data_IF_761666326633
#
_entry.id   IF_761666326633
#
_cell.length_a   1.000
_cell.length_b   1.000
_cell.length_c   1.000
_cell.angle_alpha   90.00
_cell.angle_beta   90.00
_cell.angle_gamma   90.00
#
_symmetry.space_group_name_H-M   'P 1'
#
loop_
_entity.id
_entity.type
_entity.pdbx_description
1 polymer ?
#
# COMPACT_ATOMS: atom_id res chain seq x y z
N UNK A 1 5.71 -11.53 14.93
CA UNK A 1 4.26 -11.29 13.93
C UNK A 1 3.62 -10.34 14.92
N UNK A 2 2.69 -10.88 16.32
CA UNK A 2 1.94 -10.43 17.25
C UNK A 2 2.08 -9.15 17.38
N UNK A 3 3.49 -8.37 18.01
CA UNK A 3 3.18 -7.28 18.31
C UNK A 3 3.80 -6.01 16.46
N UNK A 4 3.92 -6.71 15.70
CA UNK A 4 3.80 -5.74 14.08
C UNK A 4 2.25 -5.51 13.99
N UNK A 5 0.95 -6.59 14.28
CA UNK A 5 -0.11 -6.93 14.17
C UNK A 5 -0.96 -5.98 14.84
N UNK A 6 -0.53 -6.01 16.52
CA UNK A 6 -1.10 -5.15 17.14
C UNK A 6 -0.34 -3.44 17.20
N UNK A 7 0.06 -3.46 16.36
CA UNK A 7 1.17 -1.79 16.23
C UNK A 7 0.48 -1.40 15.00
N UNK A 8 -0.05 -2.22 13.83
CA UNK A 8 -0.84 -1.70 12.71
C UNK A 8 -2.39 -1.62 13.42
N UNK A 9 -2.82 -2.35 13.52
CA UNK A 9 -3.93 -2.45 14.36
C UNK A 9 -4.30 -1.16 15.71
N UNK A 10 -3.36 -0.80 16.39
CA UNK A 10 -3.18 0.60 17.11
C UNK A 10 -3.36 1.68 16.14
N UNK A 11 -2.65 1.90 15.28
CA UNK A 11 -2.35 2.83 14.35
C UNK A 11 -3.39 2.90 13.07
N UNK A 12 -4.17 2.34 12.73
CA UNK A 12 -5.65 1.84 11.99
C UNK A 12 -6.43 2.85 13.15
N UNK A 13 -6.71 2.29 14.36
CA UNK A 13 -7.58 3.04 15.25
C UNK A 13 -7.55 4.04 15.80
N UNK A 14 -6.06 5.08 15.67
CA UNK A 14 -5.94 5.90 15.87
C UNK A 14 -6.63 6.53 14.64
N UNK A 15 -5.72 6.53 13.70
CA UNK A 15 -6.37 6.70 11.86
C UNK A 15 -8.20 7.38 12.14
N UNK A 16 -8.85 6.00 11.66
CA UNK A 16 -9.98 6.13 12.41
C UNK A 16 -11.16 6.96 13.20
N UNK A 17 -10.30 6.93 14.37
CA UNK A 17 -10.55 8.08 15.58
C UNK A 17 -10.11 9.43 14.92
N UNK A 18 -9.39 9.59 14.46
CA UNK A 18 -9.07 10.91 13.70
C UNK A 18 -9.74 11.58 12.86
N UNK A 19 -10.40 10.15 11.91
CA UNK A 19 -11.56 10.55 10.91
C UNK A 19 -12.54 10.84 11.30
N UNK A 20 -13.05 10.10 12.38
CA UNK A 20 -14.40 10.02 13.01
C UNK A 20 -14.60 11.67 13.73
N UNK A 21 -13.66 12.10 14.40
CA UNK A 21 -13.20 13.57 14.91
C UNK A 21 -13.66 14.40 13.75
N UNK A 22 -12.54 14.25 12.33
CA UNK A 22 -13.23 15.20 11.40
C UNK A 22 -14.34 15.35 10.60
N UNK A 23 -14.86 14.29 10.44
CA UNK A 23 -15.93 14.20 9.99
C UNK A 23 -17.15 14.40 10.63
N UNK A 24 -16.81 14.74 12.41
CA UNK A 24 -18.27 14.62 12.76
C UNK A 24 -19.77 13.59 12.93
N UNK A 25 -18.72 12.58 12.89
CA UNK A 25 -19.51 11.20 12.94
C UNK A 25 -19.22 10.59 13.66
N UNK A 26 -20.20 9.38 14.21
CA UNK A 26 -19.83 8.48 15.08
C UNK A 26 -19.16 7.14 15.05
N UNK A 27 -18.26 6.57 15.56
CA UNK A 27 -18.02 5.30 15.62
C UNK A 27 -18.75 4.54 15.06
N UNK A 28 -19.86 3.70 15.29
CA UNK A 28 -21.17 3.04 14.74
C UNK A 28 -21.30 3.44 13.37
N UNK A 29 -21.12 4.63 12.64
CA UNK A 29 -21.54 5.02 11.30
C UNK A 29 -20.86 4.73 10.21
N UNK A 30 -19.38 4.08 10.97
CA UNK A 30 -18.17 3.37 9.91
C UNK A 30 -18.56 1.80 9.99
N UNK A 31 -19.40 1.37 8.58
CA UNK A 31 -19.75 0.02 9.03
C UNK A 31 -19.20 -0.68 7.35
N UNK A 32 -18.10 -0.14 7.06
CA UNK A 32 -16.85 -0.66 6.39
C UNK A 32 -15.74 -0.03 6.05
N UNK A 33 -14.73 -0.98 5.71
CA UNK A 33 -13.15 -0.08 5.69
C UNK A 33 -12.72 -1.37 4.41
N UNK A 34 -11.84 -0.78 3.37
CA UNK A 34 -11.17 -1.16 2.55
C UNK A 34 -9.78 -1.02 2.80
N UNK A 35 -8.88 -1.80 2.72
CA UNK A 35 -7.75 -2.24 3.29
C UNK A 35 -6.61 -2.27 2.37
N UNK A 36 -6.06 -1.32 2.23
CA UNK A 36 -4.72 -1.83 0.74
C UNK A 36 -3.48 -1.65 1.60
N UNK A 37 -2.46 -2.67 0.89
CA UNK A 37 -0.87 -2.58 1.35
C UNK A 37 0.17 -2.97 0.80
N UNK A 38 1.60 -3.10 0.79
CA UNK A 38 2.15 -3.71 -0.18
C UNK A 38 1.61 -5.52 0.39
N UNK A 39 2.65 -6.68 -0.31
CA UNK A 39 2.21 -8.07 0.27
C UNK A 39 2.08 -8.08 1.77
N UNK A 40 3.64 -7.89 2.25
CA UNK A 40 4.03 -7.85 3.92
C UNK A 40 3.27 -7.24 4.82
N UNK A 41 2.71 -5.65 4.51
CA UNK A 41 1.77 -5.32 4.96
C UNK A 41 0.36 -6.07 5.09
N UNK A 42 -0.11 -6.44 4.09
CA UNK A 42 -1.47 -6.90 3.83
C UNK A 42 -1.25 -8.25 5.12
N UNK A 43 -0.24 -9.30 5.00
CA UNK A 43 -0.06 -10.29 5.74
C UNK A 43 -0.16 -9.72 7.36
N UNK A 44 0.74 -9.05 7.55
CA UNK A 44 1.00 -8.61 9.30
C UNK A 44 -0.56 -7.96 9.46
N UNK A 45 -1.25 -7.03 9.16
CA UNK A 45 -2.63 -6.67 9.35
C UNK A 45 -3.36 -7.98 9.30
N UNK A 46 -3.62 -9.07 8.69
CA UNK A 46 -4.11 -10.35 8.82
C UNK A 46 -3.36 -11.62 9.89
N UNK A 47 -2.48 -10.82 10.13
CA UNK A 47 -1.61 -11.66 11.44
C UNK A 47 -1.08 -13.09 10.43
N UNK A 48 -0.78 -13.26 9.48
CA UNK A 48 -0.08 -14.13 8.51
C UNK A 48 1.02 -14.08 8.63
N UNK A 49 1.98 -15.10 8.84
CA UNK A 49 3.37 -14.99 9.15
C UNK A 49 3.41 -14.85 7.49
N UNK A 50 4.59 -13.62 7.75
CA UNK A 50 5.36 -13.02 6.41
C UNK A 50 6.59 -14.08 5.89
N UNK A 51 7.31 -14.64 6.60
CA UNK A 51 8.10 -15.69 6.86
C UNK A 51 8.53 -16.10 5.44
N UNK A 52 7.43 -16.76 4.44
CA UNK A 52 8.14 -17.29 3.02
C UNK A 52 7.74 -15.81 2.25
N UNK A 53 7.25 -14.58 2.25
CA UNK A 53 7.47 -13.50 1.51
C UNK A 53 9.26 -13.14 1.45
N UNK A 54 9.76 -13.55 2.39
CA UNK A 54 11.11 -13.39 2.54
C UNK A 54 11.91 -14.24 1.99
N UNK A 55 11.44 -15.01 1.23
CA UNK A 55 12.13 -16.51 1.23
C UNK A 55 12.03 -16.67 -0.67
N UNK A 56 13.23 -17.00 -1.03
CA UNK A 56 12.48 -17.44 -2.84
C UNK A 56 12.11 -18.72 -2.72
N UNK A 57 10.84 -18.92 -3.22
CA UNK A 57 10.44 -17.77 -4.55
C UNK A 57 9.28 -17.22 -3.91
N UNK A 58 9.27 -16.54 -3.13
CA UNK A 58 8.70 -15.67 -2.35
C UNK A 58 7.32 -15.58 -2.47
N UNK A 59 6.55 -16.67 -2.01
CA UNK A 59 5.46 -16.97 -2.08
C UNK A 59 4.61 -16.35 -1.08
N UNK A 60 3.60 -15.65 -1.75
CA UNK A 60 2.56 -14.98 -0.54
C UNK A 60 1.65 -16.23 0.12
N UNK A 61 0.79 -16.50 1.18
CA UNK A 61 -0.02 -17.42 1.29
C UNK A 61 -1.28 -17.45 1.03
N UNK A 62 -1.48 -16.30 0.96
CA UNK A 62 -3.01 -15.56 -0.10
C UNK A 62 -3.18 -14.88 -0.82
N UNK A 63 -3.87 -15.14 -2.04
CA UNK A 63 -4.02 -13.81 -3.10
C UNK A 63 -5.27 -13.77 -3.51
N UNK A 64 -6.05 -14.10 -2.81
CA UNK A 64 -7.46 -13.61 -2.70
C UNK A 64 -7.84 -12.24 -2.25
N UNK A 65 -8.99 -11.73 -2.08
CA UNK A 65 -9.62 -10.55 -1.28
C UNK A 65 -10.36 -11.68 0.22
N UNK A 66 -10.01 -10.79 0.92
CA UNK A 66 -11.06 -11.38 1.78
C UNK A 66 -11.85 -10.06 2.53
N UNK A 67 -13.20 -10.43 3.21
CA UNK A 67 -14.52 -9.88 3.91
C UNK A 67 -13.79 -10.43 5.40
N UNK A 68 -13.32 -9.67 6.55
CA UNK A 68 -13.59 -10.02 7.19
C UNK A 68 -13.87 -9.08 8.74
N UNK A 69 -14.80 -9.73 9.89
CA UNK A 69 -15.46 -8.76 10.53
C UNK A 69 -14.38 -7.94 11.60
N UNK A 70 -14.59 -6.63 11.50
CA UNK A 70 -13.95 -5.25 11.52
C UNK A 70 -13.46 -5.74 13.33
N UNK A 71 -14.17 -6.14 14.11
CA UNK A 71 -13.72 -6.76 15.49
C UNK A 71 -13.47 -7.55 14.95
N UNK A 72 -13.20 -8.94 14.58
CA UNK A 72 -11.95 -10.14 14.91
C UNK A 72 -10.98 -9.50 14.51
N UNK A 73 -10.99 -8.41 14.25
CA UNK A 73 -9.59 -7.85 13.65
C UNK A 73 -8.78 -6.65 14.65
N UNK A 74 -9.81 -6.50 15.67
CA UNK A 74 -9.58 -5.82 16.87
C UNK A 74 -9.89 -4.21 16.43
N UNK A 75 -10.67 -3.82 15.20
CA UNK A 75 -10.20 -2.43 14.74
C UNK A 75 -11.82 -2.18 15.38
N UNK A 76 -11.68 -0.59 15.83
CA UNK A 76 -12.38 -0.09 16.68
C UNK A 76 -13.27 0.75 15.59
N UNK A 77 -14.33 0.34 15.23
CA UNK A 77 -15.50 1.19 13.55
C UNK A 77 -16.77 0.41 15.00
N UNK A 78 -18.09 0.17 13.58
CA UNK A 78 -18.61 -0.33 14.18
C UNK A 78 -18.92 -1.92 14.08
N UNK A 79 -19.49 -2.17 14.98
CA UNK A 79 -19.73 -3.63 15.26
C UNK A 79 -20.00 -5.08 14.74
N UNK A 80 -20.58 -4.11 13.52
CA UNK A 80 -21.17 -5.16 12.22
C UNK A 80 -19.98 -4.95 11.15
N UNK A 81 -19.37 -3.69 11.05
CA UNK A 81 -18.45 -3.19 10.17
C UNK A 81 -17.60 -4.62 9.41
N UNK A 82 -17.20 -4.97 8.12
CA UNK A 82 -16.41 -5.57 7.91
C UNK A 82 -14.91 -4.87 7.52
N UNK A 83 -13.89 -5.24 7.36
CA UNK A 83 -12.89 -4.66 6.42
C UNK A 83 -12.29 -5.57 5.75
N UNK A 84 -12.37 -4.67 4.25
CA UNK A 84 -12.09 -5.16 2.89
C UNK A 84 -11.23 -6.04 2.60
N UNK A 85 -9.88 -6.76 2.58
CA UNK A 85 -8.75 -6.46 2.33
C UNK A 85 -8.35 -6.80 0.59
N UNK A 86 -8.15 -6.33 -0.04
CA UNK A 86 -7.92 -6.37 -1.88
C UNK A 86 -7.50 -7.38 -1.93
N UNK A 87 -7.18 -8.07 -3.15
CA UNK A 87 -6.32 -9.22 -3.63
C UNK A 87 -4.95 -8.91 -3.86
N UNK A 88 -3.96 -9.77 -3.42
CA UNK A 88 -3.03 -9.05 -3.63
C UNK A 88 -2.32 -10.20 -5.35
N UNK A 89 -1.24 -9.55 -6.35
CA UNK A 89 -0.95 -10.21 -7.28
C UNK A 89 0.36 -10.85 -6.74
N UNK A 90 1.37 -10.92 -6.51
CA UNK A 90 2.35 -11.58 -5.83
C UNK A 90 3.59 -10.68 -4.44
N UNK A 91 4.38 -11.97 -4.24
CA UNK A 91 4.87 -11.33 -3.36
C UNK A 91 5.70 -9.51 -3.31
N UNK A 92 5.96 -9.09 -4.27
CA UNK A 92 6.35 -7.80 -4.31
C UNK A 92 5.27 -6.86 -4.81
N UNK A 93 4.51 -7.38 -5.36
CA UNK A 93 3.23 -6.57 -5.90
C UNK A 93 1.94 -6.89 -5.18
N UNK A 94 1.71 -5.39 -4.26
CA UNK A 94 0.81 -5.76 -3.08
C UNK A 94 -0.66 -5.46 -3.68
N UNK A 95 -1.52 -5.32 -2.45
CA UNK A 95 -2.75 -4.90 -2.41
C UNK A 95 -3.22 -3.41 -2.94
N UNK A 96 -1.99 -2.61 -2.90
CA UNK A 96 -1.81 -1.16 -2.89
C UNK A 96 -1.95 -0.57 -4.49
N UNK A 97 -0.58 -2.17 -5.44
CA UNK A 97 -0.99 -2.04 -6.38
C UNK A 97 -2.30 -2.09 -7.12
N UNK A 98 -3.35 -3.11 -6.63
CA UNK A 98 -4.37 -3.38 -6.97
C UNK A 98 -5.30 -2.37 -6.90
N UNK A 99 -5.15 -1.53 -5.89
CA UNK A 99 -6.20 -0.23 -5.61
C UNK A 99 -6.15 0.67 -6.44
N UNK A 100 -4.36 1.05 -7.17
CA UNK A 100 -3.97 1.78 -8.08
C UNK A 100 -4.73 1.18 -9.50
N UNK A 101 -4.85 -0.01 -9.52
CA UNK A 101 -5.62 -0.33 -11.31
C UNK A 101 -6.80 -0.63 -11.22
N UNK A 102 -7.89 -0.50 -9.75
CA UNK A 102 -9.33 0.31 -9.41
C UNK A 102 -9.28 1.81 -9.71
N UNK A 103 -8.34 2.36 -9.33
CA UNK A 103 -8.59 3.63 -9.47
C UNK A 103 -8.23 4.55 -11.00
N UNK A 104 -7.02 3.85 -11.48
CA UNK A 104 -7.21 4.34 -12.97
C UNK A 104 -7.50 3.42 -13.65
N UNK A 105 -7.90 2.14 -13.43
CA UNK A 105 -8.91 1.43 -14.84
C UNK A 105 -8.02 1.13 -16.09
N UNK A 106 -6.77 1.12 -15.95
CA UNK A 106 -6.30 0.63 -17.68
C UNK A 106 -6.69 -0.49 -18.38
N UNK A 107 -7.16 -1.36 -17.38
CA UNK A 107 -7.93 -2.25 -18.00
C UNK A 107 -9.54 -2.39 -18.96
N UNK A 108 -9.63 -0.82 -18.78
CA UNK A 108 -11.24 -0.31 -19.50
C UNK A 108 -10.31 0.68 -20.95
N UNK A 109 -9.25 1.12 -20.89
CA UNK A 109 -8.58 2.10 -21.32
C UNK A 109 -7.99 0.56 -23.43
N UNK A 110 -8.20 1.55 -24.06
CA UNK A 110 -7.64 1.37 -25.31
C UNK A 110 -6.19 1.72 -25.72
N UNK A 111 -5.98 2.55 -25.37
CA UNK A 111 -4.45 3.22 -25.61
C UNK A 111 -3.41 2.53 -24.29
N UNK A 112 -2.47 2.29 -24.68
CA UNK A 112 -1.14 2.00 -23.38
C UNK A 112 -0.53 3.12 -23.02
N UNK A 113 -0.99 2.48 -21.35
CA UNK A 113 -0.71 3.43 -20.60
C UNK A 113 0.42 2.64 -19.51
N UNK A 114 1.06 4.02 -19.24
CA UNK A 114 2.36 3.58 -17.97
C UNK A 114 2.11 3.90 -16.82
N UNK A 115 1.53 3.64 -15.56
CA UNK A 115 1.30 3.96 -14.16
C UNK A 115 2.44 3.57 -13.39
N UNK A 116 3.28 4.40 -12.90
CA UNK A 116 3.67 4.63 -11.75
C UNK A 116 3.88 5.26 -10.47
N UNK A 117 3.75 4.11 -9.23
CA UNK A 117 3.68 4.29 -7.79
C UNK A 117 5.06 4.46 -7.63
N UNK A 118 5.02 5.34 -6.87
CA UNK A 118 6.79 6.16 -5.99
C UNK A 118 6.46 5.92 -4.72
N UNK A 119 6.85 5.03 -4.10
CA UNK A 119 6.83 4.90 -2.71
C UNK A 119 7.80 3.94 -1.76
N UNK A 120 8.08 3.11 -0.74
CA UNK A 120 9.16 2.53 -0.30
C UNK A 120 9.92 1.66 -1.25
N UNK A 121 9.02 1.03 -2.51
CA UNK A 121 8.87 0.51 -3.86
C UNK A 121 8.83 1.42 -4.98
N UNK A 122 8.75 1.19 -6.26
CA UNK A 122 8.33 1.59 -7.29
C UNK A 122 7.81 0.44 -7.80
N UNK A 123 6.22 0.77 -7.93
CA UNK A 123 5.30 -0.25 -8.69
C UNK A 123 5.25 0.54 -10.15
N UNK A 124 5.28 -0.48 -11.10
CA UNK A 124 5.10 -0.23 -12.58
C UNK A 124 3.83 -0.75 -12.83
N UNK A 125 3.15 -0.28 -13.62
CA UNK A 125 1.65 -1.07 -14.29
C UNK A 125 1.87 -0.69 -15.77
N UNK A 126 1.82 -1.38 -16.88
CA UNK A 126 1.96 -0.67 -18.16
C UNK A 126 1.16 -1.80 -18.64
N UNK A 127 -0.12 -1.43 -19.48
CA UNK A 127 -0.66 -1.95 -20.50
C UNK A 127 -1.98 -1.16 -21.34
N UNK A 128 -2.81 -2.17 -21.22
CA UNK A 128 -4.67 -1.58 -21.61
C UNK A 128 -5.43 -2.73 -21.61
N UNK A 129 -6.31 -2.48 -21.84
CA UNK A 129 -7.68 -3.81 -21.84
C UNK A 129 -7.31 -5.04 -22.02
N UNK A 130 -6.07 -4.76 -23.04
CA UNK A 130 -6.17 -6.02 -23.88
C UNK A 130 -4.73 -7.21 -22.91
N UNK A 131 -4.18 -6.34 -22.30
CA UNK A 131 -3.04 -7.32 -21.29
C UNK A 131 -2.37 -5.66 -20.14
N UNK A 132 -2.05 -6.40 -19.53
CA UNK A 132 -1.35 -5.46 -18.56
C UNK A 132 -0.21 -6.50 -17.78
N UNK A 133 0.72 -6.17 -17.46
CA UNK A 133 1.96 -6.13 -16.76
C UNK A 133 2.17 -5.42 -15.60
N UNK A 134 2.42 -5.98 -14.37
CA UNK A 134 3.12 -5.49 -13.23
C UNK A 134 4.40 -5.79 -13.15
N UNK A 135 5.33 -4.99 -12.07
CA UNK A 135 6.67 -5.21 -11.50
C UNK A 135 6.65 -4.41 -10.51
N UNK A 136 7.57 -4.65 -9.29
CA UNK A 136 7.86 -3.91 -7.83
C UNK A 136 9.45 -3.61 -8.56
N UNK A 137 10.11 -2.44 -8.20
CA UNK A 137 11.31 -2.56 -8.28
C UNK A 137 11.87 -1.44 -6.91
N UNK A 138 13.06 -1.40 -6.51
CA UNK A 138 13.58 -0.77 -5.04
C UNK A 138 13.65 0.76 -5.56
N UNK A 139 12.93 1.63 -4.95
CA UNK A 139 13.43 2.83 -5.59
C UNK A 139 14.21 3.81 -4.24
N UNK A 140 14.81 3.26 -3.63
CA UNK A 140 16.16 3.67 -3.04
C UNK A 140 16.36 4.15 -1.43
N UNK A 141 15.30 4.41 -0.06
CA UNK A 141 15.71 4.43 0.91
C UNK A 141 16.29 3.57 1.86
N UNK A 142 16.79 2.27 1.60
CA UNK A 142 17.27 0.84 2.23
C UNK A 142 18.59 0.87 1.42
N UNK A 143 18.86 0.43 0.51
CA UNK A 143 20.22 -0.13 -0.20
C UNK A 143 20.72 1.12 -0.98
N UNK A 144 19.77 1.19 -1.98
CA UNK A 144 20.24 2.39 -2.88
C UNK A 144 21.09 3.81 -2.06
N UNK A 145 20.29 4.20 -1.11
CA UNK A 145 20.87 5.24 -0.32
C UNK A 145 22.40 5.28 0.41
N UNK A 146 22.80 3.88 0.48
CA UNK A 146 24.10 3.86 0.98
C UNK A 146 24.88 3.38 -0.59
N UNK A 147 24.69 2.78 -1.18
CA UNK A 147 25.32 2.51 -2.82
C UNK A 147 25.36 4.05 -3.42
N UNK A 148 24.41 5.06 -3.46
CA UNK A 148 24.79 5.99 -4.32
C UNK A 148 25.40 6.99 -3.53
N UNK A 149 26.27 7.60 -4.58
CA UNK A 149 27.50 8.56 -4.05
C UNK A 149 26.68 9.30 -3.03
N UNK A 150 25.34 9.63 -3.29
CA UNK A 150 25.02 11.65 -2.74
C UNK A 150 23.84 10.79 -2.45
N UNK A 151 23.18 9.21 -2.25
CA UNK A 151 21.70 8.80 -1.49
C UNK A 151 22.36 9.35 0.10
N UNK A 152 21.04 9.45 -0.04
CA UNK A 152 20.90 9.75 1.78
C UNK A 152 19.38 8.53 2.31
N UNK A 153 19.48 8.56 3.42
CA UNK A 153 18.09 7.73 3.65
C UNK A 153 17.01 9.00 4.05
N UNK A 154 15.79 8.46 3.96
CA UNK A 154 14.41 9.64 3.99
C UNK A 154 14.43 10.03 5.53
N UNK A 155 15.32 10.97 5.76
CA UNK A 155 15.72 11.84 6.93
C UNK A 155 15.58 13.33 7.39
N UNK A 156 15.70 13.62 8.13
CA UNK A 156 15.87 15.55 8.11
C UNK A 156 17.00 15.91 7.51
N UNK A 157 16.67 16.86 6.31
CA UNK A 157 18.14 17.00 5.71
C UNK A 157 17.72 16.18 3.93
N UNK A 158 17.24 15.37 3.95
CA UNK A 158 16.90 14.38 2.40
C UNK A 158 16.06 15.41 1.61
N UNK A 159 16.03 15.58 0.53
CA UNK A 159 15.28 16.53 -0.95
C UNK A 159 13.92 15.37 -0.36
N UNK A 160 13.00 16.45 -0.16
CA UNK A 160 11.42 16.00 -0.23
C UNK A 160 10.97 16.85 -1.68
N UNK A 161 11.32 17.97 -1.77
CA UNK A 161 10.48 18.51 -3.29
C UNK A 161 11.34 19.51 -4.16
N UNK A 162 11.71 18.94 -5.49
CA UNK A 162 12.35 20.06 -6.42
C UNK A 162 11.19 20.86 -6.95
N UNK A 163 11.28 22.05 -7.29
CA UNK A 163 10.74 22.67 -8.33
C UNK A 163 11.58 23.30 -9.16
N UNK A 164 11.55 23.53 -10.00
CA UNK A 164 12.38 24.15 -11.73
C UNK A 164 11.70 24.99 -11.95
N UNK A 165 12.03 26.38 -11.92
CA UNK A 165 11.68 27.22 -12.50
C UNK A 165 11.25 26.77 -14.50
N UNK A 166 10.50 26.83 -14.86
CA UNK A 166 9.41 26.98 -15.87
C UNK A 166 10.14 27.69 -17.20
N UNK A 167 10.94 28.92 -16.92
CA UNK A 167 11.36 29.72 -17.66
C UNK A 167 12.81 29.75 -17.89
N UNK A 168 13.56 29.59 -16.69
CA UNK A 168 15.23 29.70 -16.47
C UNK A 168 15.72 27.88 -16.44
N UNK A 169 14.66 26.87 -16.20
CA UNK A 169 14.82 25.97 -16.07
C UNK A 169 16.04 25.38 -14.94
N UNK A 170 16.23 26.66 -13.82
CA UNK A 170 16.76 26.19 -12.53
C UNK A 170 16.39 25.40 -11.26
N UNK A 171 16.70 25.16 -11.10
CA UNK A 171 16.36 24.30 -9.73
C UNK A 171 16.46 25.06 -8.37
#
# INVERSE_FOLDING_TARGET
>A
LEHMNQAIIKGLNELAKRAITQAHIKRGDIIDMTVVGNTCMHHLFLKIDPLYIGKSPFPPAIHHSLDIKARDLGLKISSGAYAHALPIEAGFVGADNVGVLIAEEPYKQDSMELIIDIGTNGELILGNRHKLISCSCATGPAFEGAEMKHGMRAAPGAIEKIEIDKTTKEV
#
